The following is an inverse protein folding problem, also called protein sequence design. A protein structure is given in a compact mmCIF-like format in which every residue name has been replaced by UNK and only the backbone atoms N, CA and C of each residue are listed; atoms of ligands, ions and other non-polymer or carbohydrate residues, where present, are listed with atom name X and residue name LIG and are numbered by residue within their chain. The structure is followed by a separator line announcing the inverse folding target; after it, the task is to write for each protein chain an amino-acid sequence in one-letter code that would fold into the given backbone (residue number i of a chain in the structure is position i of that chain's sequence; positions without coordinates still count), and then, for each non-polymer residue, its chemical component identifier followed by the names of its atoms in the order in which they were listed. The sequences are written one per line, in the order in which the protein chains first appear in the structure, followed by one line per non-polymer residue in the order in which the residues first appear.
data_IF_546879838220
#
_entry.id   IF_546879838220
#
_cell.length_a   1.000
_cell.length_b   1.000
_cell.length_c   1.000
_cell.angle_alpha   90.00
_cell.angle_beta   90.00
_cell.angle_gamma   90.00
#
_symmetry.space_group_name_H-M   'P 1'
#
loop_
_entity.id
_entity.type
_entity.pdbx_description
1 polymer ?
#
# COMPACT_ATOMS: atom_id res chain seq x y z
N UNK A 1 18.95 5.79 5.31
CA UNK A 1 18.91 4.81 5.23
C UNK A 1 17.23 4.29 6.26
N UNK A 2 16.90 5.30 6.71
CA UNK A 2 15.91 5.31 7.44
C UNK A 2 14.57 4.68 6.06
N UNK A 3 14.36 5.97 5.43
CA UNK A 3 13.60 6.02 4.17
C UNK A 3 13.40 4.28 3.73
N UNK A 4 14.45 3.89 3.16
CA UNK A 4 14.24 2.98 2.20
C UNK A 4 13.86 1.68 3.09
N UNK A 5 13.94 1.39 4.34
CA UNK A 5 13.76 0.96 5.22
C UNK A 5 12.37 0.52 5.01
N UNK A 6 12.10 1.58 5.43
CA UNK A 6 10.40 2.11 5.74
C UNK A 6 9.46 1.90 4.55
N UNK A 7 10.54 2.26 3.40
CA UNK A 7 9.46 1.72 1.82
C UNK A 7 9.03 0.42 1.76
N UNK A 8 10.22 -0.03 1.90
CA UNK A 8 10.43 -1.59 1.66
C UNK A 8 9.65 -2.36 2.99
N UNK A 9 9.36 -2.07 3.93
CA UNK A 9 8.42 -2.67 4.32
C UNK A 9 7.04 -2.38 3.96
N UNK A 10 6.64 -1.12 3.69
CA UNK A 10 5.26 -0.61 3.54
C UNK A 10 4.83 -1.40 1.81
N UNK A 11 5.85 -1.45 0.98
CA UNK A 11 5.62 -2.21 -0.28
C UNK A 11 5.91 -3.28 -0.24
N UNK A 12 6.80 -4.04 0.35
CA UNK A 12 6.10 -5.53 0.78
C UNK A 12 5.07 -6.27 1.36
N UNK A 13 4.08 -5.51 2.22
CA UNK A 13 3.06 -5.58 3.11
C UNK A 13 1.76 -5.18 1.65
N UNK A 14 2.15 -4.25 1.06
CA UNK A 14 1.56 -3.80 0.07
C UNK A 14 1.40 -5.12 -0.88
N UNK A 15 2.57 -5.33 -1.48
CA UNK A 15 2.69 -6.52 -3.08
C UNK A 15 1.97 -7.75 -1.91
N UNK A 16 2.38 -8.02 -0.44
CA UNK A 16 1.56 -9.22 -0.11
C UNK A 16 0.38 -9.22 -0.45
N UNK A 17 -0.63 -8.31 0.19
CA UNK A 17 -2.02 -7.36 0.04
C UNK A 17 -2.61 -7.93 -1.20
N UNK A 18 -1.60 -7.33 -2.87
CA UNK A 18 -2.44 -7.44 -3.63
C UNK A 18 -2.19 -8.53 -4.56
N UNK A 19 -1.10 -9.35 -3.72
CA UNK A 19 -0.61 -10.70 -4.42
C UNK A 19 -1.88 -11.50 -3.88
N UNK A 20 -2.67 -11.67 -2.84
CA UNK A 20 -3.78 -12.33 -2.10
C UNK A 20 -5.00 -11.67 -2.65
N UNK A 21 -5.06 -11.22 -2.89
CA UNK A 21 -6.56 -10.73 -3.87
C UNK A 21 -6.35 -10.66 -5.23
N UNK A 22 -5.04 -10.32 -6.01
CA UNK A 22 -4.83 -10.96 -7.28
C UNK A 22 -5.32 -12.61 -7.69
N UNK A 23 -4.85 -13.29 -6.72
CA UNK A 23 -4.64 -15.04 -6.40
C UNK A 23 -6.52 -15.20 -6.40
N UNK A 24 -7.14 -14.42 -5.58
CA UNK A 24 -8.80 -14.70 -5.43
C UNK A 24 -9.16 -14.03 -6.48
N UNK A 25 -9.06 -12.72 -6.87
CA UNK A 25 -10.02 -12.42 -8.08
C UNK A 25 -9.74 -13.05 -9.19
N UNK A 26 -8.68 -13.58 -9.68
CA UNK A 26 -8.60 -14.22 -10.77
C UNK A 26 -8.68 -15.76 -11.30
N UNK A 27 -9.18 -16.36 -12.08
CA UNK A 27 -9.13 -17.98 -11.84
C UNK A 27 -7.96 -18.29 -13.05
N UNK A 28 -6.92 -17.50 -13.56
CA UNK A 28 -6.05 -17.44 -14.14
C UNK A 28 -4.52 -17.13 -13.25
N UNK A 29 -3.76 -18.46 -13.44
CA UNK A 29 -2.19 -18.07 -12.53
C UNK A 29 -1.20 -16.93 -13.24
N UNK A 30 -1.72 -16.90 -14.89
CA UNK A 30 -1.06 -16.02 -15.44
C UNK A 30 -1.64 -14.69 -15.49
N UNK A 31 -2.69 -14.32 -14.93
CA UNK A 31 -3.07 -13.24 -14.69
C UNK A 31 -2.82 -12.31 -13.47
N UNK A 32 -2.89 -13.34 -12.40
CA UNK A 32 -2.23 -12.97 -10.95
C UNK A 32 -0.59 -12.60 -11.12
N UNK A 33 -0.01 -13.41 -12.04
CA UNK A 33 1.53 -13.25 -12.66
C UNK A 33 1.86 -11.64 -12.94
N UNK A 34 0.76 -11.57 -14.19
CA UNK A 34 1.01 -10.04 -14.93
C UNK A 34 0.67 -9.14 -13.91
N UNK A 35 -0.11 -8.96 -12.82
CA UNK A 35 -0.28 -8.07 -11.78
C UNK A 35 0.80 -7.85 -10.61
N UNK A 36 1.29 -9.24 -10.33
CA UNK A 36 2.53 -8.61 -9.66
C UNK A 36 3.66 -8.40 -10.12
N UNK A 37 3.91 -8.58 -11.52
CA UNK A 37 4.87 -7.82 -12.24
C UNK A 37 4.77 -6.45 -12.80
N UNK A 38 3.24 -5.82 -12.86
CA UNK A 38 3.07 -4.45 -12.92
C UNK A 38 3.35 -4.15 -11.64
N UNK A 39 2.72 -4.42 -10.40
CA UNK A 39 3.13 -3.77 -8.83
C UNK A 39 4.63 -3.60 -8.87
N UNK A 40 5.32 -4.27 -9.00
CA UNK A 40 6.71 -4.86 -9.02
C UNK A 40 7.35 -3.92 -9.77
N UNK A 41 6.93 -3.38 -11.22
CA UNK A 41 8.13 -2.71 -12.66
C UNK A 41 7.10 -1.11 -12.02
N UNK A 42 6.20 -0.55 -11.32
CA UNK A 42 5.60 0.59 -10.78
C UNK A 42 6.69 1.79 -10.00
N UNK A 43 7.06 0.46 -9.20
CA UNK A 43 7.99 1.58 -7.79
C UNK A 43 9.31 1.66 -8.70
N UNK A 44 10.09 0.82 -9.53
CA UNK A 44 11.71 1.12 -10.36
C UNK A 44 11.45 2.55 -11.49
N UNK A 45 10.43 2.44 -11.92
CA UNK A 45 9.42 2.89 -13.01
C UNK A 45 9.68 4.79 -12.40
N UNK A 46 8.84 4.74 -11.63
CA UNK A 46 8.40 5.74 -10.52
C UNK A 46 10.00 6.71 -9.82
N UNK A 47 10.71 5.94 -9.89
CA UNK A 47 12.19 6.20 -9.34
C UNK A 47 12.95 7.00 -10.68
N UNK A 48 13.16 5.82 -11.64
CA UNK A 48 13.54 6.36 -12.59
C UNK A 48 13.28 8.02 -13.10
N UNK A 49 11.76 7.69 -13.08
CA UNK A 49 11.55 9.31 -14.13
C UNK A 49 11.65 10.02 -12.89
N UNK A 50 11.46 9.84 -11.83
CA UNK A 50 11.63 11.17 -10.69
C UNK A 50 13.58 11.22 -10.78
N UNK A 51 14.17 10.13 -10.72
CA UNK A 51 15.26 10.78 -11.28
C UNK A 51 15.81 11.62 -12.35
N UNK A 52 15.50 11.60 -13.21
CA UNK A 52 15.03 11.87 -14.89
C UNK A 52 14.70 13.22 -14.56
N UNK A 53 13.56 13.67 -13.81
CA UNK A 53 13.36 15.00 -13.75
C UNK A 53 13.99 15.93 -12.83
N UNK A 54 14.41 15.15 -11.76
CA UNK A 54 15.15 15.59 -10.46
C UNK A 54 15.91 17.37 -10.82
N UNK A 55 16.90 16.64 -11.96
CA UNK A 55 17.87 17.87 -12.70
C UNK A 55 17.46 19.34 -13.22
N UNK A 56 16.00 19.44 -13.44
CA UNK A 56 15.04 20.58 -13.61
C UNK A 56 14.06 21.07 -12.08
N UNK A 57 14.39 20.69 -11.34
CA UNK A 57 13.96 21.05 -9.83
C UNK A 57 14.30 21.84 -8.99
N UNK A 58 13.94 22.86 -8.18
CA UNK A 58 13.98 23.01 -7.44
C UNK A 58 13.31 22.85 -6.26
N UNK A 59 13.61 21.93 -5.34
CA UNK A 59 12.87 21.63 -3.56
C UNK A 59 12.30 22.65 -3.21
N UNK A 60 12.93 23.86 -2.99
CA UNK A 60 12.38 24.86 -2.21
C UNK A 60 11.59 26.29 -3.20
N UNK A 61 11.19 25.49 -4.48
CA UNK A 61 10.42 26.29 -5.21
C UNK A 61 8.85 26.61 -4.72
N UNK A 62 8.46 27.64 -4.85
CA UNK A 62 6.50 27.50 -4.62
C UNK A 62 6.10 26.23 -5.75
N UNK A 63 6.40 26.52 -6.78
CA UNK A 63 6.07 25.06 -7.67
C UNK A 63 6.24 23.82 -7.43
N UNK A 64 7.33 23.39 -6.80
CA UNK A 64 7.50 22.37 -6.44
C UNK A 64 6.92 21.76 -5.15
N UNK A 65 6.38 22.61 -4.07
CA UNK A 65 5.83 22.44 -3.05
C UNK A 65 4.63 22.14 -3.29
N UNK A 66 4.03 23.04 -4.64
CA UNK A 66 2.66 22.38 -4.83
C UNK A 66 2.30 21.31 -5.43
N UNK A 67 3.10 20.77 -6.32
CA UNK A 67 2.85 20.05 -6.74
C UNK A 67 3.53 18.26 -6.17
N UNK A 68 4.38 18.53 -5.47
CA UNK A 68 4.90 17.57 -4.38
C UNK A 68 3.29 17.66 -3.33
N UNK A 69 2.77 18.56 -2.80
CA UNK A 69 1.81 18.39 -2.06
C UNK A 69 0.17 17.94 -2.91
N UNK A 70 0.10 18.10 -4.24
CA UNK A 70 -0.59 17.86 -4.58
C UNK A 70 -0.85 16.06 -4.88
N UNK A 71 0.52 15.25 -4.90
CA UNK A 71 0.54 14.31 -5.53
C UNK A 71 0.41 13.32 -4.34
N UNK A 72 1.58 13.92 -2.82
CA UNK A 72 0.90 13.25 -1.47
C UNK A 72 -0.11 13.21 -1.12
N UNK A 73 -1.21 13.98 -1.56
CA UNK A 73 -2.56 13.91 -1.10
C UNK A 73 -3.40 13.22 -2.23
N UNK A 74 -3.11 12.92 -3.32
CA UNK A 74 -3.77 11.59 -3.97
C UNK A 74 -2.88 10.30 -3.61
N UNK A 75 -1.96 10.63 -3.36
CA UNK A 75 -1.41 9.01 -3.14
C UNK A 75 -1.98 8.44 -1.43
N UNK A 76 -1.88 9.81 -0.92
CA UNK A 76 -2.54 9.33 0.43
C UNK A 76 -3.85 8.69 0.73
N UNK A 77 -4.96 9.68 -0.27
CA UNK A 77 -6.25 9.09 -0.60
C UNK A 77 -6.39 7.57 -1.28
N UNK A 78 -5.58 7.69 -2.91
CA UNK A 78 -5.58 6.29 -3.02
C UNK A 78 -5.31 4.89 -1.91
N UNK A 79 -4.46 5.41 -1.16
CA UNK A 79 -4.24 4.43 0.02
C UNK A 79 -5.17 4.36 1.20
N UNK A 80 -5.66 5.63 1.76
CA UNK A 80 -6.85 5.57 2.57
C UNK A 80 -8.23 4.34 1.74
N UNK A 81 -8.30 4.57 0.48
CA UNK A 81 -9.56 4.03 -0.47
C UNK A 81 -8.79 2.52 -0.72
N UNK A 82 -8.15 2.08 -0.86
CA UNK A 82 -7.54 1.01 -1.23
C UNK A 82 -7.15 0.20 0.38
N UNK A 83 -6.94 0.46 1.57
CA UNK A 83 -7.06 0.54 2.57
C UNK A 83 -8.40 0.28 3.10
N UNK A 84 -9.26 0.61 2.96
CA UNK A 84 -11.07 0.72 3.85
C UNK A 84 -12.16 -0.28 2.95
N UNK A 85 -11.92 0.43 1.26
CA UNK A 85 -12.63 -0.04 0.30
C UNK A 85 -12.62 -1.22 -0.04
N UNK A 86 -11.21 -1.41 0.00
CA UNK A 86 -10.59 -2.50 -1.36
C UNK A 86 -10.29 -3.47 0.10
N UNK A 87 -9.55 -3.65 0.87
CA UNK A 87 -9.26 -4.43 1.90
C UNK A 87 -10.10 -4.70 2.74
N UNK A 88 -10.47 -3.67 3.75
CA UNK A 88 -11.13 -4.07 4.76
C UNK A 88 -12.63 -4.52 4.55
N UNK A 89 -13.20 -3.61 3.81
CA UNK A 89 -14.44 -4.23 3.09
C UNK A 89 -14.90 -5.58 2.92
N UNK A 90 -13.55 -5.57 1.73
CA UNK A 90 -13.94 -7.20 1.23
C UNK A 90 -13.64 -8.36 1.94
N UNK A 91 -12.52 -7.91 3.42
CA UNK A 91 -11.95 -8.85 4.04
C UNK A 91 -12.67 -9.51 4.83
N UNK A 92 -13.69 -8.21 6.11
CA UNK A 92 -14.16 -8.07 7.34
C UNK A 92 -15.39 -7.66 6.84
N UNK A 93 -16.22 -7.21 6.20
CA UNK A 93 -17.57 -6.54 5.45
C UNK A 93 -18.51 -7.82 4.86
N UNK A 94 -17.69 -8.09 3.93
CA UNK A 94 -18.44 -8.89 2.94
C UNK A 94 -18.31 -10.16 2.55
N UNK A 95 -16.89 -10.86 3.28
CA UNK A 95 -16.55 -12.42 3.69
C UNK A 95 -17.27 -13.29 4.78
N UNK A 96 -18.57 -13.68 4.25
CA UNK A 96 -18.71 -14.30 5.13
C UNK A 96 -17.92 -15.66 6.11
N UNK A 97 -17.29 -16.08 5.34
CA UNK A 97 -16.32 -17.50 6.16
C UNK A 97 -15.82 -16.41 7.00
N UNK A 98 -15.68 -15.14 7.20
CA UNK A 98 -14.99 -14.43 8.43
C UNK A 98 -16.19 -14.07 9.22
N UNK A 99 -17.24 -13.92 8.76
CA UNK A 99 -18.43 -13.89 9.94
C UNK A 99 -18.94 -15.25 10.58
N UNK A 100 -18.45 -16.46 10.18
CA UNK A 100 -18.67 -17.51 10.75
C UNK A 100 -17.56 -17.88 11.59
N UNK A 101 -16.62 -17.30 11.44
CA UNK A 101 -15.49 -18.03 12.97
C UNK A 101 -15.84 -16.66 13.96
N UNK A 102 -15.41 -17.80 14.93
CA UNK A 102 -15.34 -17.70 16.45
C UNK A 102 -15.51 -15.97 16.85
N UNK A 103 -16.02 -15.24 17.77
CA UNK A 103 -15.80 -14.15 18.17
C UNK A 103 -14.14 -13.68 18.50
N UNK A 104 -13.91 -14.70 19.06
CA UNK A 104 -12.18 -14.53 19.42
C UNK A 104 -11.75 -14.33 18.68
N UNK A 105 -11.90 -15.13 17.27
CA UNK A 105 -10.70 -15.20 16.21
C UNK A 105 -10.81 -13.93 15.42
N UNK A 106 -12.11 -13.04 15.47
CA UNK A 106 -12.41 -11.93 15.10
C UNK A 106 -12.01 -10.85 15.86
N UNK A 107 -11.86 -11.00 16.49
CA UNK A 107 -11.39 -10.02 17.69
C UNK A 107 -9.98 -9.88 17.45
N UNK A 108 -9.38 -11.36 17.37
CA UNK A 108 -7.75 -11.23 17.41
C UNK A 108 -7.44 -10.37 15.80
N UNK A 109 -8.08 -11.10 14.70
CA UNK A 109 -7.76 -10.19 13.30
C UNK A 109 -8.03 -8.99 13.72
N UNK A 110 -8.83 -8.15 14.09
CA UNK A 110 -8.98 -6.58 14.64
C UNK A 110 -7.54 -6.00 15.31
N UNK A 111 -7.07 -7.05 16.22
CA UNK A 111 -6.34 -6.34 17.02
C UNK A 111 -4.48 -6.51 16.32
N UNK A 112 -4.66 -7.54 15.40
CA UNK A 112 -3.60 -7.32 14.74
C UNK A 112 -3.34 -6.23 13.49
N UNK A 113 -4.92 -6.12 12.61
CA UNK A 113 -4.96 -4.59 11.92
C UNK A 113 -4.34 -3.62 12.67
N UNK A 114 -4.88 -3.34 14.06
CA UNK A 114 -4.43 -2.33 14.67
C UNK A 114 -2.63 -2.20 15.03
N UNK A 115 -2.59 -3.20 15.46
CA UNK A 115 -1.01 -3.93 15.74
C UNK A 115 0.00 -3.36 14.42
N UNK A 116 -0.55 -3.49 13.18
CA UNK A 116 -0.01 -4.09 11.72
C UNK A 116 0.16 -1.65 11.47
N UNK A 117 -1.13 -1.56 11.87
CA UNK A 117 -0.98 -0.20 11.32
C UNK A 117 -0.33 0.85 12.64
N UNK A 118 -0.28 0.63 13.74
CA UNK A 118 0.63 0.98 15.20
C UNK A 118 2.13 0.75 14.57
N UNK A 119 2.41 -0.16 13.97
CA UNK A 119 3.49 -0.55 13.76
C UNK A 119 4.20 -0.06 12.39
N UNK A 120 3.21 0.70 11.52
CA UNK A 120 3.79 1.22 10.19
C UNK A 120 3.16 2.80 10.71
N UNK A 121 2.59 2.88 11.50
CA UNK A 121 3.01 4.62 12.34
C UNK A 121 4.44 5.04 12.83
N UNK A 122 4.66 3.76 13.83
CA UNK A 122 5.77 3.54 14.30
C UNK A 122 7.24 3.91 13.74
N UNK A 123 7.25 2.73 12.53
CA UNK A 123 8.34 3.68 11.31
C UNK A 123 8.08 4.77 10.35
N UNK A 124 7.15 5.29 10.43
CA UNK A 124 6.76 6.75 10.23
C UNK A 124 7.61 7.34 11.02
N UNK A 125 7.24 7.88 12.16
CA UNK A 125 7.67 8.60 13.03
C UNK A 125 9.59 8.28 13.20
N UNK A 126 9.83 7.59 12.86
CA UNK A 126 11.67 7.27 13.25
C UNK A 126 11.82 7.68 11.79
N UNK A 127 11.49 7.84 10.54
CA UNK A 127 11.69 7.86 9.09
C UNK A 127 11.70 8.55 8.77
#
# INVERSE_FOLDING_TARGET
NTLLVALSFHQFFEGVAVGTSSVSAFSSVRTSIYTAIGFSLTTPIGIAIGMAINGSYSDTSSASLWVRGTLDAIAGGILVYTGLVELLTYQYTINQEFHDKTQSTRSLTYVFLWLGAAAMAGVGYWT
#
